data_IF_700506953576
#
_entry.id   IF_700506953576
#
_cell.length_a   1.000
_cell.length_b   1.000
_cell.length_c   1.000
_cell.angle_alpha   90.00
_cell.angle_beta   90.00
_cell.angle_gamma   90.00
#
_symmetry.space_group_name_H-M   'P 1'
#
loop_
_entity.id
_entity.type
_entity.pdbx_description
1 polymer ?
#
# COMPACT_ATOMS: atom_id res chain seq x y z
N UNK A 1 26.85 30.87 -12.37
CA UNK A 1 28.22 31.22 -11.94
C UNK A 1 29.15 30.40 -11.01
N UNK A 2 29.94 29.67 -11.46
CA UNK A 2 30.95 29.02 -10.80
C UNK A 2 32.17 29.91 -9.67
N UNK A 3 32.09 29.33 -8.31
CA UNK A 3 33.25 30.03 -7.89
C UNK A 3 33.78 28.22 -7.01
N UNK A 4 34.62 27.80 -7.11
CA UNK A 4 35.91 26.33 -6.29
C UNK A 4 36.44 27.44 -5.31
N UNK A 5 36.72 26.85 -4.41
CA UNK A 5 37.54 26.77 -2.83
C UNK A 5 37.78 25.73 -2.52
N UNK A 6 39.08 24.94 -2.42
CA UNK A 6 39.10 23.45 -1.86
C UNK A 6 39.09 23.53 -0.14
N UNK A 7 39.23 22.41 0.07
CA UNK A 7 39.02 21.54 1.39
C UNK A 7 37.82 21.88 2.51
N UNK A 8 37.29 21.23 2.09
CA UNK A 8 36.75 20.24 3.54
C UNK A 8 35.60 19.07 2.40
N UNK A 9 35.74 18.06 2.58
CA UNK A 9 34.99 17.13 2.36
C UNK A 9 35.10 15.86 3.67
N UNK A 10 33.86 16.43 4.75
CA UNK A 10 34.15 15.54 5.62
C UNK A 10 32.88 14.19 5.46
N UNK A 11 33.31 13.05 4.69
CA UNK A 11 32.61 11.93 4.65
C UNK A 11 32.94 10.96 6.00
N UNK A 12 32.23 11.30 6.73
CA UNK A 12 32.31 9.96 7.57
C UNK A 12 31.78 9.02 7.68
N UNK A 13 32.20 8.28 7.24
CA UNK A 13 32.15 6.69 6.83
C UNK A 13 32.64 5.98 8.38
N UNK A 14 31.90 5.96 9.19
CA UNK A 14 32.17 5.34 10.55
C UNK A 14 31.51 3.42 9.69
N UNK A 15 32.87 3.14 9.86
CA UNK A 15 33.21 1.41 9.95
C UNK A 15 33.04 1.19 11.40
N UNK A 16 32.42 0.76 11.89
CA UNK A 16 32.60 0.07 13.55
C UNK A 16 31.93 -1.46 13.06
N UNK A 17 32.69 -2.54 13.15
CA UNK A 17 32.72 -3.96 13.32
C UNK A 17 32.18 -4.43 14.47
N UNK A 18 31.68 -4.66 14.75
CA UNK A 18 30.85 -5.55 15.73
C UNK A 18 29.88 -6.47 14.86
N UNK A 19 30.69 -8.06 15.50
CA UNK A 19 30.32 -9.40 14.87
C UNK A 19 29.14 -9.67 15.47
N UNK A 20 27.68 -9.96 15.01
CA UNK A 20 26.72 -10.46 16.17
C UNK A 20 26.43 -12.18 15.19
N UNK A 21 26.90 -12.81 17.04
CA UNK A 21 26.41 -14.07 17.13
C UNK A 21 25.18 -14.44 17.98
N UNK A 22 24.02 -14.57 17.37
CA UNK A 22 23.06 -15.50 17.59
C UNK A 22 22.25 -16.00 16.88
N UNK A 23 22.31 -17.73 16.96
CA UNK A 23 21.51 -18.83 16.86
C UNK A 23 20.23 -18.84 17.12
N UNK A 24 19.09 -18.57 16.36
CA UNK A 24 18.00 -18.58 16.51
C UNK A 24 17.49 -20.15 16.19
N UNK A 25 17.13 -21.23 17.21
CA UNK A 25 16.82 -21.67 16.76
C UNK A 25 14.88 -22.10 16.51
N UNK A 26 14.72 -22.94 14.89
CA UNK A 26 13.33 -22.75 14.70
C UNK A 26 12.88 -24.17 14.97
N UNK A 27 12.00 -24.15 16.21
CA UNK A 27 10.80 -25.30 16.47
C UNK A 27 9.98 -25.37 15.36
N UNK A 28 9.33 -26.60 14.60
CA UNK A 28 8.49 -27.18 14.35
C UNK A 28 7.29 -27.65 15.02
N UNK A 29 6.02 -26.78 14.75
CA UNK A 29 5.10 -26.68 15.00
C UNK A 29 4.23 -27.60 14.52
N UNK A 30 3.57 -28.63 14.29
CA UNK A 30 2.69 -29.95 13.05
C UNK A 30 1.50 -29.72 13.46
N UNK A 31 0.52 -28.44 12.89
CA UNK A 31 -1.15 -29.05 13.22
C UNK A 31 -1.44 -29.49 12.14
N UNK A 32 -1.87 -31.09 12.39
CA UNK A 32 -2.67 -31.36 11.88
C UNK A 32 -4.22 -31.14 11.98
N UNK A 33 -4.90 -30.91 11.13
CA UNK A 33 -6.19 -30.48 10.79
C UNK A 33 -7.28 -31.97 10.65
N UNK A 34 -8.28 -32.31 11.50
CA UNK A 34 -9.19 -33.09 12.14
C UNK A 34 -11.09 -32.64 11.62
N UNK A 35 -11.26 -32.57 10.49
CA UNK A 35 -12.30 -32.23 9.90
C UNK A 35 -13.58 -33.17 10.66
N UNK A 36 -13.94 -33.22 11.34
CA UNK A 36 -15.74 -33.59 11.93
C UNK A 36 -16.69 -32.75 11.20
N UNK A 37 -17.77 -33.48 10.83
CA UNK A 37 -18.73 -33.24 10.54
C UNK A 37 -19.69 -33.76 11.46
N UNK A 38 -20.50 -32.62 12.04
CA UNK A 38 -21.27 -33.35 12.63
C UNK A 38 -23.22 -32.70 12.35
N UNK A 39 -23.66 -33.37 11.85
CA UNK A 39 -25.38 -32.58 11.96
C UNK A 39 -25.86 -32.59 13.29
N UNK A 40 -26.58 -31.27 13.13
CA UNK A 40 -27.63 -31.65 14.11
C UNK A 40 -28.34 -30.33 13.65
N UNK A 41 -29.74 -31.18 13.55
CA UNK A 41 -31.07 -30.67 13.29
C UNK A 41 -31.45 -30.14 14.66
N UNK A 42 -31.95 -29.33 15.24
CA UNK A 42 -32.79 -28.50 16.08
C UNK A 42 -33.86 -27.62 16.11
N UNK A 43 -34.95 -27.78 16.33
CA UNK A 43 -36.48 -27.59 16.36
C UNK A 43 -36.65 -26.16 16.90
N UNK A 44 -37.65 -25.27 16.17
CA UNK A 44 -38.95 -24.22 16.10
C UNK A 44 -39.28 -24.89 17.85
N UNK A 45 -39.13 -23.96 19.18
CA UNK A 45 -40.13 -24.04 20.11
C UNK A 45 -40.42 -22.38 19.93
N UNK A 46 -41.64 -22.02 19.87
CA UNK A 46 -42.22 -20.88 20.15
C UNK A 46 -42.72 -21.16 21.44
N UNK A 47 -42.57 -19.93 22.43
CA UNK A 47 -43.24 -20.23 23.62
C UNK A 47 -43.53 -19.31 23.94
N UNK A 48 -45.23 -18.34 24.40
CA UNK A 48 -45.72 -17.23 24.57
C UNK A 48 -45.59 -16.79 26.15
N UNK A 49 -44.98 -16.22 26.25
CA UNK A 49 -45.04 -15.72 28.07
C UNK A 49 -45.33 -14.39 28.07
N UNK A 50 -46.87 -14.09 28.75
CA UNK A 50 -47.21 -13.07 28.81
C UNK A 50 -47.00 -12.57 30.38
N UNK A 51 -45.65 -11.21 30.07
CA UNK A 51 -45.69 -10.95 31.59
C UNK A 51 -46.21 -9.25 31.44
N UNK A 52 -46.87 -9.10 32.37
CA UNK A 52 -47.58 -8.07 32.88
C UNK A 52 -46.54 -6.60 33.02
N UNK A 53 -47.27 -5.73 32.23
CA UNK A 53 -46.60 -4.51 32.44
C UNK A 53 -46.47 -3.83 33.70
N UNK A 54 -45.28 -3.69 34.10
CA UNK A 54 -44.53 -2.86 35.19
C UNK A 54 -44.35 -1.47 34.49
N UNK A 55 -44.98 -0.35 34.52
CA UNK A 55 -44.77 0.87 34.06
C UNK A 55 -43.81 1.08 34.51
N UNK A 56 -42.14 1.13 34.17
CA UNK A 56 -41.40 1.88 34.61
C UNK A 56 -41.19 3.10 33.39
N UNK A 57 -40.86 4.11 33.73
CA UNK A 57 -41.11 5.29 33.07
C UNK A 57 -39.56 4.86 32.39
N UNK A 58 -39.58 5.41 30.76
CA UNK A 58 -38.88 5.30 29.77
C UNK A 58 -37.49 6.25 30.73
N UNK A 59 -36.31 5.09 30.48
CA UNK A 59 -34.92 5.97 30.90
C UNK A 59 -34.50 6.97 29.42
N UNK A 60 -33.99 8.55 29.72
CA UNK A 60 -34.09 9.90 29.10
C UNK A 60 -33.74 9.37 27.54
N UNK A 61 -34.45 9.53 27.02
CA UNK A 61 -33.57 9.63 24.73
C UNK A 61 -32.38 10.45 25.48
N UNK A 62 -31.83 9.88 24.35
CA UNK A 62 -30.32 10.48 24.08
C UNK A 62 -30.95 12.13 23.53
N UNK A 63 -30.31 12.87 24.35
CA UNK A 63 -31.11 14.17 23.54
C UNK A 63 -29.84 14.69 22.34
N UNK A 64 -29.76 14.20 21.17
CA UNK A 64 -29.07 14.74 20.13
C UNK A 64 -29.15 16.23 19.90
N UNK A 65 -28.28 17.08 20.96
CA UNK A 65 -28.63 18.46 20.76
C UNK A 65 -27.82 19.05 19.34
N UNK A 66 -29.34 19.53 18.38
CA UNK A 66 -28.50 20.14 17.44
C UNK A 66 -27.04 21.11 17.93
N UNK A 67 -25.77 21.19 17.40
CA UNK A 67 -24.73 21.47 17.85
C UNK A 67 -25.30 22.94 17.38
N UNK A 68 -24.77 23.64 18.76
CA UNK A 68 -25.75 24.76 19.01
C UNK A 68 -24.95 26.51 17.70
N UNK A 69 -25.94 26.37 16.95
CA UNK A 69 -26.06 27.92 15.95
C UNK A 69 -25.16 29.09 16.85
N UNK A 70 -23.94 29.36 17.03
CA UNK A 70 -23.04 29.84 17.89
C UNK A 70 -23.24 31.13 16.42
N UNK A 71 -24.30 32.47 16.61
CA UNK A 71 -23.45 33.56 15.54
C UNK A 71 -24.25 33.77 14.36
N UNK A 72 -25.41 34.47 14.30
CA UNK A 72 -26.09 34.57 13.13
C UNK A 72 -25.53 36.18 12.96
N UNK A 73 -24.52 36.13 12.53
CA UNK A 73 -24.07 37.27 11.49
C UNK A 73 -24.77 36.96 10.34
N UNK A 74 -25.60 38.14 9.48
CA UNK A 74 -26.30 38.11 8.47
C UNK A 74 -25.24 37.91 7.32
N UNK A 75 -25.35 36.02 7.40
CA UNK A 75 -24.54 35.70 6.12
C UNK A 75 -24.75 36.62 4.75
N UNK A 76 -23.78 37.02 4.00
CA UNK A 76 -23.79 37.50 2.62
C UNK A 76 -25.08 36.51 1.69
N UNK A 77 -25.63 37.66 1.02
CA UNK A 77 -26.27 37.31 0.35
C UNK A 77 -26.17 36.36 -0.89
N UNK A 78 -24.71 36.11 -1.44
CA UNK A 78 -23.92 34.97 -1.83
C UNK A 78 -23.28 33.90 -0.90
N UNK A 79 -22.96 33.64 0.33
CA UNK A 79 -23.44 32.57 1.11
C UNK A 79 -24.42 31.75 1.11
N UNK A 80 -25.65 32.81 1.43
CA UNK A 80 -26.87 32.50 1.74
C UNK A 80 -27.36 31.37 0.39
N UNK A 81 -26.86 32.00 -1.17
CA UNK A 81 -27.03 31.23 -2.37
C UNK A 81 -26.46 30.04 -2.65
N UNK A 82 -24.69 29.98 -1.91
CA UNK A 82 -24.10 28.49 -1.79
C UNK A 82 -24.75 27.64 -1.19
N UNK A 83 -25.25 28.17 0.00
CA UNK A 83 -25.92 27.06 0.74
C UNK A 83 -27.49 26.42 0.25
N UNK A 84 -28.16 27.33 -0.36
CA UNK A 84 -29.20 26.70 -1.59
C UNK A 84 -29.00 25.83 -2.53
N UNK A 85 -27.22 26.80 -2.77
CA UNK A 85 -27.12 25.82 -4.01
C UNK A 85 -26.81 24.43 -3.78
N UNK A 86 -26.06 24.13 -2.79
CA UNK A 86 -25.47 22.84 -2.48
C UNK A 86 -26.48 22.02 -1.60
N UNK A 87 -27.57 22.72 -1.08
CA UNK A 87 -28.90 22.15 -0.50
C UNK A 87 -29.87 21.72 -1.91
N UNK A 88 -29.82 21.89 -2.75
CA UNK A 88 -30.28 21.82 -3.57
C UNK A 88 -29.91 20.35 -4.61
N UNK A 89 -28.57 20.64 -4.73
CA UNK A 89 -27.88 19.53 -5.34
C UNK A 89 -27.85 18.48 -4.47
N UNK A 90 -28.06 18.16 -2.75
CA UNK A 90 -28.08 17.09 -2.00
C UNK A 90 -29.57 16.40 -1.81
N UNK A 91 -30.76 17.38 -2.12
CA UNK A 91 -32.35 17.23 -2.67
C UNK A 91 -32.21 16.20 -3.66
N UNK A 92 -31.56 16.08 -4.48
CA UNK A 92 -31.67 15.33 -6.04
C UNK A 92 -31.80 13.84 -5.77
N UNK A 93 -33.02 13.41 -5.91
CA UNK A 93 -33.24 11.88 -5.92
C UNK A 93 -32.80 10.84 -6.12
N UNK A 94 -31.56 11.33 -6.93
CA UNK A 94 -30.48 10.50 -7.09
C UNK A 94 -29.23 10.15 -6.35
N UNK A 95 -29.19 11.25 -5.49
CA UNK A 95 -28.34 10.42 -4.32
C UNK A 95 -28.95 10.35 -2.81
N UNK A 96 -30.34 10.43 -2.73
CA UNK A 96 -31.57 10.40 -1.64
C UNK A 96 -30.69 8.88 -0.75
N UNK A 97 -29.94 7.74 -1.50
CA UNK A 97 -28.96 6.75 -0.72
C UNK A 97 -27.93 6.95 -0.48
N UNK A 98 -27.54 7.79 -0.60
CA UNK A 98 -26.19 8.02 -0.05
C UNK A 98 -26.12 8.80 1.19
N UNK A 99 -24.98 8.85 2.23
CA UNK A 99 -24.48 9.42 3.65
C UNK A 99 -23.70 10.75 2.87
N UNK A 100 -23.81 11.59 2.94
CA UNK A 100 -22.91 12.69 2.45
C UNK A 100 -22.69 13.33 3.98
N UNK A 101 -21.22 13.78 3.94
CA UNK A 101 -20.29 14.77 5.10
C UNK A 101 -19.46 15.57 4.26
N UNK A 102 -20.47 17.01 4.41
CA UNK A 102 -19.74 18.36 3.68
C UNK A 102 -19.25 19.27 5.12
N UNK A 103 -17.85 19.90 4.63
CA UNK A 103 -18.01 20.89 5.72
C UNK A 103 -16.74 21.91 4.47
N UNK A 104 -17.46 22.89 4.61
CA UNK A 104 -16.59 24.50 3.21
C UNK A 104 -16.25 24.80 4.60
N UNK A 105 -15.00 25.70 4.77
CA UNK A 105 -14.18 26.95 5.22
C UNK A 105 -13.50 27.92 4.27
N UNK A 106 -13.85 29.40 5.15
CA UNK A 106 -12.77 29.60 4.61
C UNK A 106 -11.62 29.63 5.09
N UNK A 107 -10.52 29.39 4.25
CA UNK A 107 -9.36 29.74 4.83
C UNK A 107 -8.59 31.15 5.25
N UNK A 108 -9.30 32.00 4.92
CA UNK A 108 -8.81 33.35 5.71
C UNK A 108 -9.43 33.90 6.95
N UNK A 109 -10.50 33.73 7.26
CA UNK A 109 -11.21 33.62 8.28
C UNK A 109 -11.78 32.47 9.21
N UNK A 110 -11.08 31.50 8.72
CA UNK A 110 -12.04 30.25 9.69
C UNK A 110 -13.40 29.78 9.82
N UNK A 111 -14.29 31.16 8.91
CA UNK A 111 -15.49 30.89 8.72
C UNK A 111 -16.52 30.04 8.06
N UNK A 112 -17.21 28.76 9.04
CA UNK A 112 -17.84 27.71 8.13
C UNK A 112 -18.71 28.28 7.31
N UNK A 113 -18.68 28.23 6.00
CA UNK A 113 -19.57 28.67 4.79
C UNK A 113 -20.81 27.56 4.90
N UNK A 114 -20.82 26.38 4.88
CA UNK A 114 -21.16 25.23 4.96
C UNK A 114 -20.80 24.14 5.68
N UNK A 115 -22.02 23.26 6.11
CA UNK A 115 -21.70 22.22 6.59
C UNK A 115 -23.01 20.70 6.86
N UNK A 116 -22.70 19.74 6.79
CA UNK A 116 -23.53 18.61 6.66
C UNK A 116 -23.28 17.54 7.07
N UNK A 117 -23.63 17.12 8.09
CA UNK A 117 -22.94 16.01 8.84
C UNK A 117 -21.10 15.66 9.00
N UNK A 118 -20.59 16.98 9.16
CA UNK A 118 -19.58 17.35 9.40
C UNK A 118 -18.52 16.40 9.91
N UNK A 119 -19.10 15.79 11.31
CA UNK A 119 -18.47 15.17 12.49
C UNK A 119 -19.08 13.74 12.46
N UNK A 120 -19.73 13.41 11.03
CA UNK A 120 -19.86 11.78 11.10
C UNK A 120 -18.41 11.01 10.70
N UNK A 121 -18.43 10.13 11.26
CA UNK A 121 -17.38 9.21 10.78
C UNK A 121 -17.71 8.68 9.48
N UNK A 122 -17.02 8.65 8.45
CA UNK A 122 -17.14 7.84 7.12
C UNK A 122 -15.97 7.58 6.44
N UNK A 123 -15.81 6.44 6.04
CA UNK A 123 -14.69 5.85 5.32
C UNK A 123 -14.12 6.91 4.01
N UNK A 124 -12.98 7.55 4.34
CA UNK A 124 -12.31 8.83 3.48
C UNK A 124 -11.45 8.11 2.21
N UNK A 125 -11.77 6.50 1.72
CA UNK A 125 -10.79 6.13 1.05
C UNK A 125 -9.20 6.72 0.48
N UNK A 126 -9.09 7.29 -0.61
CA UNK A 126 -7.69 7.90 -1.10
C UNK A 126 -7.30 9.20 -0.05
N UNK A 127 -8.72 9.73 0.31
CA UNK A 127 -8.47 10.92 1.25
C UNK A 127 -7.72 10.79 2.37
N UNK A 128 -7.31 9.52 2.86
CA UNK A 128 -7.08 9.29 4.18
C UNK A 128 -5.05 9.82 3.71
N UNK A 129 -4.53 9.82 2.29
CA UNK A 129 -3.64 10.22 1.87
C UNK A 129 -2.90 11.61 2.57
N UNK A 130 -3.96 12.25 2.64
CA UNK A 130 -4.17 13.60 3.19
C UNK A 130 -3.10 13.66 4.78
N UNK A 131 -3.92 12.87 5.51
CA UNK A 131 -3.77 12.90 6.85
C UNK A 131 -2.17 11.90 7.01
N UNK A 132 -2.00 11.12 6.21
CA UNK A 132 -1.03 10.26 6.32
C UNK A 132 0.30 10.95 5.66
N UNK A 133 0.14 12.04 4.63
CA UNK A 133 1.27 12.78 3.81
C UNK A 133 1.36 14.31 5.21
N UNK A 134 0.18 14.65 6.31
CA UNK A 134 0.91 15.74 7.16
C UNK A 134 1.53 14.83 7.97
N UNK A 135 0.98 13.52 8.62
CA UNK A 135 1.93 12.76 9.79
C UNK A 135 3.05 12.52 9.28
N UNK A 136 3.28 11.87 8.13
CA UNK A 136 4.95 11.64 7.29
C UNK A 136 5.72 13.04 7.43
N UNK A 137 4.99 14.25 7.21
CA UNK A 137 5.51 15.62 6.91
C UNK A 137 6.44 15.88 8.29
N UNK A 138 5.31 15.75 9.40
CA UNK A 138 5.50 16.19 10.87
C UNK A 138 6.82 15.47 11.34
N UNK A 139 6.93 14.07 11.31
CA UNK A 139 7.78 12.97 11.42
C UNK A 139 8.97 13.17 10.81
N UNK A 140 9.42 13.13 9.62
CA UNK A 140 10.20 12.73 8.55
C UNK A 140 10.74 14.14 8.08
N UNK A 141 10.17 15.43 7.57
CA UNK A 141 10.14 16.21 7.29
C UNK A 141 9.92 16.45 5.61
N UNK A 142 10.16 17.39 5.17
CA UNK A 142 9.96 17.60 3.96
C UNK A 142 11.01 17.35 3.18
N UNK A 143 12.34 17.36 3.52
CA UNK A 143 13.53 16.74 2.95
C UNK A 143 14.49 15.75 3.42
N UNK A 144 13.22 14.99 3.39
CA UNK A 144 13.49 13.29 3.85
C UNK A 144 14.11 12.71 2.97
N UNK A 145 15.10 11.73 2.70
CA UNK A 145 15.40 10.84 1.81
C UNK A 145 15.67 9.33 2.23
N UNK A 146 15.33 8.58 1.32
CA UNK A 146 15.36 7.25 1.77
C UNK A 146 17.16 6.60 1.82
N UNK A 147 17.66 5.68 2.68
CA UNK A 147 18.49 5.05 1.97
C UNK A 147 19.03 3.65 1.84
N UNK A 148 19.50 3.42 0.65
CA UNK A 148 19.69 2.17 0.42
C UNK A 148 20.52 1.86 0.38
N UNK A 149 21.41 1.10 1.39
CA UNK A 149 22.71 0.37 1.49
C UNK A 149 23.72 -0.53 0.99
N UNK A 150 24.54 -0.57 0.04
CA UNK A 150 25.04 -1.62 -0.02
C UNK A 150 26.46 -2.01 0.84
N UNK A 151 26.64 -3.09 1.81
CA UNK A 151 27.54 -3.24 2.49
C UNK A 151 27.71 -4.48 2.23
N UNK A 152 29.18 -4.69 2.63
CA UNK A 152 30.39 -6.06 2.14
C UNK A 152 30.63 -6.75 3.24
N UNK A 153 30.21 -8.41 3.85
CA UNK A 153 29.85 -8.94 4.73
C UNK A 153 31.27 -10.00 4.39
N UNK A 154 32.23 -9.79 4.59
CA UNK A 154 33.55 -10.22 4.19
C UNK A 154 35.01 -9.65 3.74
N UNK A 155 35.96 -9.97 3.09
CA UNK A 155 37.58 -9.89 3.08
C UNK A 155 37.51 -9.11 1.53
N UNK A 156 38.00 -8.93 0.62
CA UNK A 156 38.08 -8.93 -0.66
C UNK A 156 39.65 -9.27 -0.30
N UNK A 157 39.86 -10.42 -1.27
CA UNK A 157 41.04 -11.13 -1.49
C UNK A 157 41.49 -11.55 -2.51
N UNK A 158 42.05 -10.69 -3.58
CA UNK A 158 42.54 -11.09 -4.84
C UNK A 158 41.30 -10.71 -6.15
N UNK A 159 40.96 -9.81 -5.02
CA UNK A 159 39.06 -8.98 -6.44
C UNK A 159 38.23 -10.15 -5.92
N UNK A 160 38.17 -10.79 -5.11
CA UNK A 160 37.20 -12.07 -4.81
C UNK A 160 36.61 -11.47 -3.24
N UNK A 161 35.15 -11.23 -3.08
CA UNK A 161 34.77 -11.17 -2.19
C UNK A 161 34.33 -12.28 -1.44
N UNK A 162 35.24 -12.52 -0.02
CA UNK A 162 35.18 -14.12 0.27
C UNK A 162 33.89 -13.54 1.24
N UNK A 163 32.79 -13.92 0.78
CA UNK A 163 31.83 -12.97 1.79
C UNK A 163 30.52 -12.76 1.11
N UNK A 164 29.30 -12.40 1.78
CA UNK A 164 28.13 -12.01 1.21
C UNK A 164 28.70 -10.24 1.05
N UNK A 165 27.22 -9.74 0.00
CA UNK A 165 26.69 -8.70 -0.39
C UNK A 165 25.42 -8.55 0.35
N UNK A 166 25.22 -7.58 1.30
CA UNK A 166 24.06 -7.05 1.60
C UNK A 166 23.65 -6.00 0.78
N UNK A 167 22.02 -5.51 0.40
CA UNK A 167 21.86 -4.34 0.27
C UNK A 167 20.56 -4.38 0.87
N UNK A 168 21.13 -3.58 2.18
CA UNK A 168 19.69 -3.06 2.93
C UNK A 168 18.52 -2.29 2.71
N UNK A 169 17.70 -1.96 2.33
CA UNK A 169 16.23 -1.28 2.57
C UNK A 169 15.80 -1.01 3.60
N UNK A 170 15.19 0.73 3.46
CA UNK A 170 14.89 1.75 4.46
C UNK A 170 13.30 2.04 3.88
N UNK A 171 12.61 1.38 2.66
CA UNK A 171 11.13 1.94 2.53
C UNK A 171 11.19 2.55 0.81
N UNK A 172 12.36 2.91 0.06
CA UNK A 172 12.80 4.19 -0.93
C UNK A 172 11.61 3.41 -1.28
N UNK A 173 10.42 3.94 -2.59
CA UNK A 173 9.56 3.54 -3.36
C UNK A 173 9.76 3.59 -4.32
N UNK A 174 10.51 4.89 -4.84
CA UNK A 174 10.83 5.11 -5.93
C UNK A 174 12.32 4.98 -7.15
N UNK A 175 12.09 3.45 -6.76
CA UNK A 175 13.42 2.60 -7.71
C UNK A 175 12.05 2.04 -8.68
N UNK A 176 12.36 2.33 -9.77
CA UNK A 176 11.71 1.88 -10.42
C UNK A 176 12.39 1.62 -12.07
N UNK A 177 11.95 0.06 -12.92
CA UNK A 177 12.86 -0.51 -13.70
C UNK A 177 12.14 0.63 -15.30
N UNK A 178 11.01 1.13 -15.01
CA UNK A 178 10.09 1.58 -16.45
C UNK A 178 11.11 2.97 -16.68
N UNK A 179 11.60 3.68 -15.66
CA UNK A 179 11.88 5.12 -16.00
C UNK A 179 13.99 4.92 -15.69
N UNK A 180 14.33 3.92 -15.92
CA UNK A 180 15.95 3.33 -15.83
C UNK A 180 16.12 3.79 -14.27
N UNK A 181 16.01 4.54 -13.25
CA UNK A 181 16.09 4.84 -12.21
C UNK A 181 16.95 3.82 -10.93
N UNK A 182 16.45 2.37 -11.59
CA UNK A 182 16.72 1.38 -11.00
C UNK A 182 18.04 0.95 -11.51
N UNK A 183 18.20 0.59 -12.77
CA UNK A 183 19.48 0.55 -13.86
C UNK A 183 20.28 2.00 -13.59
N UNK A 184 20.37 3.09 -13.61
CA UNK A 184 21.26 4.00 -12.90
C UNK A 184 21.82 3.82 -11.80
N UNK A 185 21.12 3.37 -10.11
CA UNK A 185 21.32 3.27 -9.01
C UNK A 185 22.29 2.02 -8.86
N UNK A 186 21.45 0.85 -9.38
CA UNK A 186 22.93 -0.76 -10.09
C UNK A 186 24.15 -0.16 -10.25
N UNK A 187 23.74 0.44 -11.52
CA UNK A 187 25.43 0.79 -12.28
C UNK A 187 26.16 1.32 -11.62
N UNK A 188 25.76 2.70 -10.57
CA UNK A 188 26.71 3.24 -9.72
C UNK A 188 26.91 2.30 -8.42
N UNK A 189 26.41 1.48 -7.85
CA UNK A 189 26.80 0.49 -7.11
C UNK A 189 28.10 -0.57 -7.51
N UNK A 190 27.60 -0.81 -8.81
CA UNK A 190 28.64 -2.18 -9.32
C UNK A 190 29.92 -0.77 -9.31
N UNK A 191 30.13 0.01 -9.62
CA UNK A 191 31.56 0.80 -10.25
C UNK A 191 31.64 1.23 -8.68
N UNK A 192 30.85 1.38 -7.60
CA UNK A 192 31.69 1.35 -6.25
C UNK A 192 32.26 0.40 -5.78
N UNK A 193 31.85 -1.12 -5.67
CA UNK A 193 32.00 -2.57 -5.91
C UNK A 193 33.46 -2.76 -6.16
N UNK A 194 33.68 -2.19 -8.11
CA UNK A 194 34.88 -2.48 -8.81
C UNK A 194 35.57 -1.19 -8.34
N UNK A 195 35.52 0.07 -7.58
CA UNK A 195 36.33 0.89 -7.36
C UNK A 195 36.99 0.27 -5.59
N UNK A 196 36.16 -0.59 -5.19
CA UNK A 196 36.30 -0.90 -3.91
C UNK A 196 37.71 -2.36 -4.08
N UNK A 197 37.75 -2.75 -5.39
CA UNK A 197 38.50 -3.74 -6.05
C UNK A 197 37.40 -5.08 -5.76
N UNK A 198 36.70 -5.11 -5.79
CA UNK A 198 35.55 -6.76 -6.16
C UNK A 198 35.12 -6.80 -7.33
N UNK A 199 36.26 -7.87 -7.66
CA UNK A 199 35.78 -8.35 -9.20
C UNK A 199 34.96 -9.43 -9.31
N UNK A 200 34.58 -10.64 -8.46
CA UNK A 200 33.40 -11.26 -7.75
C UNK A 200 33.74 -11.51 -6.66
N UNK A 201 32.08 -11.96 -6.45
CA UNK A 201 31.12 -12.57 -5.15
C UNK A 201 31.28 -14.16 -4.71
N UNK A 202 32.13 -14.47 -3.72
CA UNK A 202 32.29 -15.75 -3.88
C UNK A 202 31.01 -16.36 -2.77
N UNK A 203 29.94 -15.21 -1.74
CA UNK A 203 28.77 -15.60 -1.38
C UNK A 203 27.57 -15.21 -1.70
N UNK A 204 27.25 -15.24 -1.35
CA UNK A 204 25.99 -14.56 -1.53
C UNK A 204 25.44 -13.05 -1.98
N UNK A 205 24.08 -12.58 -2.50
CA UNK A 205 23.93 -11.43 -2.12
C UNK A 205 22.40 -11.32 -1.84
N UNK A 206 22.17 -11.10 -0.40
CA UNK A 206 21.28 -10.86 0.18
C UNK A 206 20.65 -9.29 0.22
N UNK A 207 19.31 -9.90 0.07
CA UNK A 207 18.12 -8.32 0.63
C UNK A 207 17.86 -8.17 2.07
N UNK A 208 17.93 -7.11 2.49
CA UNK A 208 18.03 -7.30 3.78
C UNK A 208 16.73 -6.45 3.74
N UNK A 209 15.55 -6.63 4.07
CA UNK A 209 14.59 -6.07 4.43
C UNK A 209 13.67 -5.67 6.08
N UNK A 210 14.82 -6.08 6.74
CA UNK A 210 14.36 -5.64 7.99
C UNK A 210 14.15 -4.40 8.97
N UNK A 211 13.99 -3.38 8.10
CA UNK A 211 13.49 -2.13 8.76
C UNK A 211 12.46 -2.04 9.01
N UNK A 212 11.49 -2.63 7.85
CA UNK A 212 9.77 -2.87 8.35
C UNK A 212 9.53 -4.55 9.04
N UNK A 213 8.67 -4.35 9.51
CA UNK A 213 7.96 -6.28 9.92
C UNK A 213 7.28 -6.82 8.75
N UNK A 214 7.06 -8.34 8.50
CA UNK A 214 7.08 -8.93 7.69
C UNK A 214 5.59 -9.20 7.14
N UNK A 215 4.77 -8.08 7.66
CA UNK A 215 3.92 -7.78 7.48
C UNK A 215 3.13 -7.01 6.13
N UNK A 216 3.39 -7.70 5.07
CA UNK A 216 2.92 -6.73 3.76
C UNK A 216 1.86 -6.58 3.31
N UNK A 217 0.95 -7.05 3.87
CA UNK A 217 -0.73 -6.72 3.54
C UNK A 217 -1.33 -5.60 4.25
N UNK A 218 -2.22 -4.92 3.77
CA UNK A 218 -2.78 -3.75 4.85
C UNK A 218 -3.97 -4.33 5.30
N UNK A 219 -4.26 -3.93 6.64
CA UNK A 219 -5.25 -3.99 7.52
C UNK A 219 -6.50 -4.12 6.89
N UNK A 220 -6.90 -5.48 6.31
CA UNK A 220 -8.96 -5.40 6.15
C UNK A 220 -8.61 -5.04 4.62
N UNK A 221 -7.59 -4.91 3.71
CA UNK A 221 -7.76 -5.26 2.91
C UNK A 221 -8.45 -6.57 2.26
N UNK A 222 -9.18 -6.37 1.02
CA UNK A 222 -9.74 -7.79 0.06
C UNK A 222 -8.54 -8.20 -0.50
N UNK A 223 -8.72 -9.81 -0.19
CA UNK A 223 -7.95 -10.61 -1.16
C UNK A 223 -8.03 -10.80 -2.66
N UNK A 224 -9.10 -10.78 -3.03
CA UNK A 224 -9.46 -10.44 -4.87
C UNK A 224 -8.68 -8.71 -4.84
N UNK A 225 -8.68 -7.94 -4.11
CA UNK A 225 -7.50 -6.76 -4.52
C UNK A 225 -6.13 -7.00 -4.74
N UNK A 226 -5.56 -8.12 -4.29
CA UNK A 226 -4.52 -8.71 -4.39
C UNK A 226 -3.64 -8.63 -5.93
N UNK A 227 -4.28 -9.21 -7.10
CA UNK A 227 -3.20 -9.06 -8.21
C UNK A 227 -3.06 -7.72 -8.83
N UNK A 228 -3.85 -6.72 -8.12
CA UNK A 228 -3.58 -5.07 -8.33
C UNK A 228 -2.45 -4.70 -8.10
N UNK A 229 -1.58 -3.64 -8.66
CA UNK A 229 -1.04 -2.71 -8.53
C UNK A 229 -1.10 -1.68 -7.20
N UNK A 230 -2.57 -1.36 -6.69
CA UNK A 230 -2.68 -0.87 -5.74
C UNK A 230 -2.82 -1.72 -4.31
N UNK A 231 -2.89 -2.93 -4.32
CA UNK A 231 -2.84 -3.85 -3.31
C UNK A 231 -1.02 -4.35 -3.42
N UNK A 232 -0.48 -4.18 -3.83
CA UNK A 232 1.00 -4.65 -3.58
C UNK A 232 1.32 -4.59 -2.12
N UNK A 233 2.41 -5.61 -2.01
CA UNK A 233 3.02 -5.90 -0.54
C UNK A 233 3.69 -5.22 -0.26
N UNK A 234 3.91 -3.89 0.81
CA UNK A 234 4.79 -3.14 1.75
C UNK A 234 6.07 -4.37 2.23
N UNK A 235 7.12 -3.41 1.47
CA UNK A 235 8.47 -3.87 2.17
C UNK A 235 9.25 -2.43 2.35
N UNK A 236 10.71 -2.87 3.06
CA UNK A 236 11.50 -1.21 2.87
C UNK A 236 12.59 -2.04 1.89
N UNK A 237 12.46 -3.19 1.16
CA UNK A 237 13.38 -3.13 -0.02
C UNK A 237 12.64 -3.21 -1.14
N UNK A 238 12.43 -2.76 -1.85
CA UNK A 238 11.24 -3.06 -2.98
C UNK A 238 11.92 -1.97 -4.43
N UNK A 239 11.20 -2.65 -5.73
CA UNK A 239 11.39 -2.60 -6.58
C UNK A 239 10.11 -2.32 -7.87
N UNK A 240 9.90 -1.32 -8.47
CA UNK A 240 8.69 -1.03 -9.18
C UNK A 240 7.76 -1.24 -7.99
N UNK A 241 7.57 -0.47 -6.72
CA UNK A 241 6.48 -0.53 -5.86
C UNK A 241 5.85 -2.11 -5.97
N UNK A 242 6.81 -2.82 -5.75
CA UNK A 242 6.68 -4.28 -5.43
C UNK A 242 5.67 -5.10 -6.82
N UNK A 243 5.38 -4.03 -7.65
CA UNK A 243 4.63 -4.50 -8.86
C UNK A 243 5.35 -5.19 -10.20
N UNK A 244 5.19 -6.22 -11.14
CA UNK A 244 5.48 -6.27 -12.07
C UNK A 244 4.78 -6.23 -13.45
N UNK A 245 5.13 -5.86 -14.50
CA UNK A 245 4.16 -5.42 -15.53
C UNK A 245 4.34 -6.41 -16.43
N UNK A 246 3.15 -6.97 -16.91
CA UNK A 246 2.53 -7.87 -17.64
C UNK A 246 2.40 -7.76 -18.86
N UNK A 247 2.54 -8.30 -19.90
CA UNK A 247 2.41 -7.45 -21.39
C UNK A 247 1.74 -8.48 -21.79
N UNK A 248 0.46 -8.54 -22.38
CA UNK A 248 -0.25 -9.26 -23.28
C UNK A 248 -0.20 -9.60 -24.64
N UNK A 249 0.05 -9.73 -25.75
CA UNK A 249 0.08 -9.96 -27.11
C UNK A 249 -0.69 -10.70 -27.42
N UNK A 250 -1.74 -10.50 -28.62
CA UNK A 250 -2.42 -11.69 -29.29
C UNK A 250 -1.68 -12.52 -30.69
N UNK A 251 -1.82 -13.52 -30.26
CA UNK A 251 -1.07 -14.51 -31.51
C UNK A 251 -1.76 -14.16 -32.30
N UNK A 252 -1.45 -15.04 -33.54
CA UNK A 252 -1.27 -14.96 -35.09
C UNK A 252 -3.04 -14.86 -35.44
N UNK A 253 -3.43 -15.70 -34.64
CA UNK A 253 -5.00 -16.04 -35.64
C UNK A 253 -5.89 -15.74 -34.51
N UNK A 254 -6.90 -15.86 -34.65
CA UNK A 254 -8.37 -15.99 -33.11
C UNK A 254 -8.57 -17.42 -33.03
N UNK A 255 -8.38 -17.34 -32.21
CA UNK A 255 -8.44 -18.83 -30.74
C UNK A 255 -6.69 -19.03 -30.49
N UNK A 256 -6.09 -18.29 -31.06
CA UNK A 256 -4.44 -18.87 -30.19
C UNK A 256 -4.01 -18.26 -29.18
N UNK A 257 -3.15 -18.78 -28.46
CA UNK A 257 -2.98 -18.35 -27.04
C UNK A 257 -2.14 -17.37 -27.30
N UNK A 258 -2.44 -16.08 -26.68
CA UNK A 258 -1.67 -14.77 -26.27
C UNK A 258 -0.34 -15.38 -25.88
N UNK A 259 0.79 -14.25 -26.38
CA UNK A 259 2.00 -14.20 -25.26
C UNK A 259 1.54 -13.13 -24.61
N UNK A 260 2.54 -14.01 -23.87
CA UNK A 260 2.62 -13.37 -22.39
C UNK A 260 4.36 -12.82 -22.15
N UNK A 261 4.74 -11.63 -21.65
CA UNK A 261 6.13 -10.78 -21.13
C UNK A 261 5.51 -10.77 -19.61
N UNK A 262 6.54 -10.64 -18.97
CA UNK A 262 6.88 -10.64 -17.68
C UNK A 262 8.28 -9.16 -17.20
N UNK A 263 7.72 -8.29 -16.46
CA UNK A 263 9.08 -7.30 -16.39
C UNK A 263 8.86 -6.67 -14.97
N UNK A 264 9.88 -7.14 -13.91
CA UNK A 264 11.56 -7.91 -14.39
C UNK A 264 11.31 -9.31 -14.69
N UNK A 265 12.27 -9.86 -15.43
CA UNK A 265 12.04 -11.56 -15.38
C UNK A 265 12.22 -12.19 -14.04
N UNK A 266 12.99 -11.54 -13.56
CA UNK A 266 13.58 -12.46 -12.32
C UNK A 266 12.27 -12.06 -11.24
N UNK A 267 11.36 -11.44 -11.26
CA UNK A 267 10.18 -11.43 -10.38
C UNK A 267 9.43 -12.55 -9.31
N UNK A 268 10.22 -14.17 -9.86
CA UNK A 268 9.33 -15.04 -9.08
C UNK A 268 8.10 -15.16 -9.25
N UNK A 269 7.22 -14.52 -10.31
CA UNK A 269 5.97 -14.79 -10.54
C UNK A 269 5.91 -15.29 -11.57
N UNK A 270 5.49 -17.16 -11.33
CA UNK A 270 4.77 -17.62 -12.34
C UNK A 270 3.31 -17.66 -12.78
N UNK A 271 3.31 -16.98 -14.34
CA UNK A 271 2.54 -16.89 -15.20
C UNK A 271 1.47 -18.26 -15.66
N UNK A 272 0.31 -18.81 -15.09
CA UNK A 272 -0.71 -19.59 -16.12
C UNK A 272 -1.10 -18.67 -16.62
N UNK A 273 -1.17 -19.27 -18.40
CA UNK A 273 -1.66 -18.11 -19.58
C UNK A 273 -2.56 -18.98 -19.81
N UNK A 274 -4.00 -19.09 -19.85
CA UNK A 274 -5.00 -19.55 -20.59
C UNK A 274 -5.76 -18.35 -21.67
N UNK A 275 -5.40 -17.46 -21.36
CA UNK A 275 -6.23 -16.23 -22.82
C UNK A 275 -5.08 -16.44 -23.96
N UNK A 276 -6.90 -16.70 -24.68
CA UNK A 276 -6.32 -16.48 -25.95
C UNK A 276 -6.83 -15.20 -27.06
N UNK A 277 -6.87 -15.71 -28.18
CA UNK A 277 -6.76 -14.36 -29.36
C UNK A 277 -8.27 -14.31 -29.72
N UNK A 278 -9.02 -13.25 -29.33
CA UNK A 278 -10.29 -13.34 -30.03
C UNK A 278 -10.62 -12.60 -31.44
N UNK A 279 -11.75 -12.76 -32.32
CA UNK A 279 -12.02 -12.57 -33.76
C UNK A 279 -11.15 -10.36 -33.44
N UNK A 280 -10.73 -10.34 -34.48
CA UNK A 280 -10.56 -8.62 -34.32
C UNK A 280 -11.57 -8.06 -34.56
N UNK A 281 -11.64 -6.72 -34.06
CA UNK A 281 -12.82 -5.65 -33.49
C UNK A 281 -13.53 -5.78 -31.88
N UNK A 282 -13.31 -6.41 -31.46
CA UNK A 282 -13.62 -7.13 -29.70
C UNK A 282 -12.47 -5.96 -29.27
N UNK A 283 -13.16 -6.09 -27.83
CA UNK A 283 -12.25 -5.48 -26.94
C UNK A 283 -11.75 -6.17 -25.99
N UNK A 284 -10.30 -6.23 -25.16
CA UNK A 284 -9.77 -7.44 -25.12
C UNK A 284 -10.55 -7.60 -23.76
N UNK A 285 -10.86 -8.92 -22.72
CA UNK A 285 -11.45 -9.20 -21.61
C UNK A 285 -10.48 -10.10 -21.13
N UNK A 286 -9.51 -9.74 -20.27
CA UNK A 286 -8.57 -10.42 -19.29
C UNK A 286 -8.80 -10.49 -18.01
N UNK A 287 -8.92 -11.11 -17.24
CA UNK A 287 -9.26 -11.64 -15.92
C UNK A 287 -7.56 -12.24 -15.34
N UNK A 288 -7.28 -11.27 -14.35
CA UNK A 288 -6.18 -11.79 -13.78
C UNK A 288 -6.50 -11.95 -12.19
N UNK A 289 -6.16 -13.50 -11.67
CA UNK A 289 -6.57 -14.06 -10.21
C UNK A 289 -5.15 -14.43 -9.57
N UNK A 290 -4.52 -14.52 -8.82
CA UNK A 290 -3.42 -14.67 -7.85
C UNK A 290 -4.37 -14.94 -5.91
N UNK A 291 -4.10 -16.03 -5.50
CA UNK A 291 -4.20 -16.43 -4.31
C UNK A 291 -3.23 -16.04 -3.28
N UNK A 292 -3.43 -15.57 -2.54
CA UNK A 292 -2.89 -14.94 -1.27
C UNK A 292 -1.57 -15.98 -1.15
N UNK A 293 -0.39 -15.47 -0.74
CA UNK A 293 0.81 -16.26 -0.50
C UNK A 293 1.41 -17.37 -1.83
N UNK A 294 0.62 -17.11 -2.72
CA UNK A 294 1.12 -17.87 -3.83
C UNK A 294 1.78 -16.68 -4.93
N UNK A 295 2.78 -17.27 -5.55
CA UNK A 295 3.69 -17.18 -6.27
C UNK A 295 2.57 -16.99 -8.01
N UNK A 296 1.84 -17.56 -8.22
CA UNK A 296 0.45 -18.21 -9.05
C UNK A 296 0.45 -16.85 -9.63
N UNK A 297 -0.07 -16.62 -10.34
CA UNK A 297 -0.89 -15.63 -11.18
C UNK A 297 -1.67 -16.34 -12.23
N UNK A 298 -2.87 -16.68 -12.70
CA UNK A 298 -3.60 -17.19 -13.76
C UNK A 298 -4.14 -16.25 -14.75
N UNK A 299 -4.17 -16.16 -15.47
CA UNK A 299 -4.46 -14.85 -17.04
C UNK A 299 -5.59 -15.89 -17.48
N UNK A 300 -6.57 -15.39 -17.52
CA UNK A 300 -7.58 -15.71 -18.63
C UNK A 300 -8.64 -15.19 -19.70
#
# INVERSE_FOLDING_TARGET
>A
MCRASPSTVSCRASLSGEPMTRASRIAAVTTTARMARSLQAFLLAATVASCHAATRAPAGGIGLKPDAAEGIETASTAVAQLRRDIDALFADPALARGFWGVLIKSLKTDETLYTLNARKLMMPASNMKIVTLAAAVEKLGWDYTYETTVRIAGRIDNGVLEGDLVVVGSGDPSLMAADGSADGLFSRWAGQLEAAGVRSIAGRIVGDDNTFDDETLGFGWSWDDLPDDYAAGVGALQLNEDAVRITVVPGAAAGDVAGISVVPAASGLSVDNDVTTSAAGLPPSIAARRLPGSPRLTLR
#
